data_IF_200256418131
#
_entry.id   IF_200256418131
#
_cell.length_a   1.000
_cell.length_b   1.000
_cell.length_c   1.000
_cell.angle_alpha   90.00
_cell.angle_beta   90.00
_cell.angle_gamma   90.00
#
_symmetry.space_group_name_H-M   'P 1'
#
loop_
_entity.id
_entity.type
_entity.pdbx_description
1 polymer ?
#
# COMPACT_ATOMS: atom_id res chain seq x y z
N UNK A 1 -7.04 0.84 -18.50
CA UNK A 1 -6.73 -0.66 -18.72
C UNK A 1 -5.99 -1.74 -18.53
N UNK A 2 -5.68 -2.44 -17.95
CA UNK A 2 -4.35 -2.51 -17.13
C UNK A 2 -4.34 -4.59 -17.17
N UNK A 3 -3.71 -4.48 -19.06
CA UNK A 3 -3.96 -5.93 -19.56
C UNK A 3 -2.53 -6.64 -19.16
N UNK A 4 -1.60 -5.70 -19.01
CA UNK A 4 0.00 -6.28 -18.32
C UNK A 4 -0.46 -5.90 -16.81
N UNK A 5 0.34 -6.99 -16.03
CA UNK A 5 0.63 -6.78 -14.55
C UNK A 5 0.95 -5.51 -14.63
N UNK A 6 0.44 -4.64 -13.55
CA UNK A 6 1.01 -3.00 -12.89
C UNK A 6 1.29 -3.58 -11.56
N UNK A 7 1.11 -4.52 -10.56
CA UNK A 7 1.28 -4.47 -9.39
C UNK A 7 1.74 -5.90 -9.45
N UNK A 8 3.09 -6.22 -8.37
CA UNK A 8 3.51 -7.42 -7.98
C UNK A 8 3.76 -7.55 -6.63
N UNK A 9 3.43 -8.80 -6.18
CA UNK A 9 4.16 -8.84 -4.61
C UNK A 9 4.84 -10.38 -4.62
N UNK A 10 6.17 -9.95 -3.35
CA UNK A 10 6.49 -10.90 -3.28
C UNK A 10 6.94 -10.97 -2.12
N UNK A 11 7.28 -12.43 -1.55
CA UNK A 11 7.95 -12.56 0.09
C UNK A 11 9.20 -12.31 -0.19
N UNK A 12 9.82 -12.31 1.12
CA UNK A 12 11.34 -11.75 0.95
C UNK A 12 11.83 -11.42 2.41
N UNK A 13 13.56 -11.62 2.97
CA UNK A 13 13.90 -11.75 3.56
C UNK A 13 13.82 -12.92 4.88
N UNK A 14 13.32 -14.10 4.03
CA UNK A 14 13.62 -15.38 4.80
C UNK A 14 11.68 -15.95 5.18
N UNK A 15 11.16 -14.98 4.79
CA UNK A 15 9.52 -14.83 4.93
C UNK A 15 9.50 -14.11 5.67
N UNK A 16 10.37 -13.00 6.30
CA UNK A 16 9.62 -12.25 6.94
C UNK A 16 9.24 -10.29 6.42
N UNK A 17 9.01 -10.37 5.20
CA UNK A 17 8.08 -9.39 4.77
C UNK A 17 7.74 -9.90 3.39
N UNK A 18 6.58 -8.99 3.02
CA UNK A 18 6.33 -8.96 1.63
C UNK A 18 6.59 -7.84 0.69
N UNK A 19 7.25 -7.68 0.00
CA UNK A 19 7.09 -6.63 -1.21
C UNK A 19 5.80 -6.62 -2.02
N UNK A 20 5.34 -4.83 -2.12
CA UNK A 20 4.27 -4.60 -3.16
C UNK A 20 5.20 -3.83 -4.21
N UNK A 21 5.04 -3.70 -5.08
CA UNK A 21 5.33 -3.24 -5.93
C UNK A 21 4.09 -2.65 -6.89
N UNK A 22 3.71 -1.37 -7.09
CA UNK A 22 2.94 -0.75 -7.78
C UNK A 22 3.44 0.00 -8.82
N UNK A 23 2.75 -0.10 -10.27
CA UNK A 23 3.08 0.33 -11.75
C UNK A 23 4.86 0.12 -11.68
N UNK A 24 4.44 -1.28 -11.91
CA UNK A 24 5.85 -1.81 -12.21
C UNK A 24 6.61 -1.46 -13.46
N UNK A 25 7.83 -0.72 -13.37
CA UNK A 25 8.66 -0.33 -14.55
C UNK A 25 7.79 1.00 -15.20
N UNK A 26 7.24 1.23 -14.46
CA UNK A 26 6.44 2.76 -14.78
C UNK A 26 7.36 4.10 -14.28
N UNK A 27 7.75 4.95 -14.88
CA UNK A 27 8.13 6.54 -14.02
C UNK A 27 7.64 6.46 -12.58
N UNK A 28 6.55 6.39 -12.59
CA UNK A 28 5.25 6.13 -10.56
C UNK A 28 5.84 5.44 -10.03
N UNK A 29 6.44 4.25 -10.63
CA UNK A 29 6.51 2.91 -9.24
C UNK A 29 6.39 3.63 -7.84
N UNK A 30 6.01 2.65 -7.32
CA UNK A 30 6.31 2.85 -5.51
C UNK A 30 6.46 1.69 -5.41
N UNK A 31 7.12 1.47 -3.80
CA UNK A 31 7.22 0.45 -3.45
C UNK A 31 6.82 0.44 -1.92
N UNK A 32 6.03 -0.58 -1.59
CA UNK A 32 5.56 -1.03 0.14
C UNK A 32 6.13 -2.44 0.71
N UNK A 33 6.44 -2.30 1.72
CA UNK A 33 7.27 -3.05 2.70
C UNK A 33 6.01 -3.20 3.59
N UNK A 34 5.67 -4.61 3.66
CA UNK A 34 4.83 -5.51 4.46
C UNK A 34 5.57 -5.78 6.07
N UNK A 35 5.73 -6.12 7.08
CA UNK A 35 5.95 -6.72 8.11
C UNK A 35 5.63 -6.77 9.46
N UNK A 36 5.50 -7.35 10.51
CA UNK A 36 5.21 -8.01 12.07
C UNK A 36 6.40 -7.23 12.64
N UNK A 37 5.65 -6.97 13.74
CA UNK A 37 6.47 -6.28 14.64
C UNK A 37 5.65 -6.74 16.05
N UNK A 38 5.88 -7.30 16.97
CA UNK A 38 5.40 -7.29 18.30
C UNK A 38 3.94 -8.28 18.20
N UNK A 39 3.49 -8.66 16.74
CA UNK A 39 2.26 -9.58 16.46
C UNK A 39 1.35 -8.68 15.75
N UNK A 40 2.04 -7.08 15.61
CA UNK A 40 1.32 -6.32 14.90
C UNK A 40 1.51 -6.36 13.26
N UNK A 41 0.76 -5.85 12.25
CA UNK A 41 1.21 -5.74 10.87
C UNK A 41 1.52 -4.52 10.30
N UNK A 42 2.68 -4.09 10.36
CA UNK A 42 2.99 -2.59 9.84
C UNK A 42 3.48 -2.51 7.65
N UNK A 43 3.31 -1.81 7.82
CA UNK A 43 3.54 -1.14 6.18
C UNK A 43 4.12 0.27 6.16
N UNK A 44 5.39 0.18 5.37
CA UNK A 44 6.09 1.13 4.66
C UNK A 44 6.29 1.47 3.43
N UNK A 45 5.66 2.52 2.69
CA UNK A 45 5.41 2.98 1.62
C UNK A 45 6.34 3.85 0.57
N UNK A 46 7.27 3.54 0.29
CA UNK A 46 7.92 4.48 -0.64
C UNK A 46 7.23 5.13 -1.84
N UNK A 47 6.82 6.37 -1.58
CA UNK A 47 5.59 6.67 -2.37
C UNK A 47 6.52 7.66 -3.39
N UNK A 48 5.90 7.52 -5.15
CA UNK A 48 6.66 8.55 -5.91
C UNK A 48 6.66 9.80 -5.69
N UNK A 49 5.90 10.45 -5.34
CA UNK A 49 5.90 11.79 -4.06
C UNK A 49 7.35 12.04 -3.49
N UNK A 50 8.18 10.94 -3.16
CA UNK A 50 9.05 11.23 -2.13
C UNK A 50 9.24 11.08 -1.39
N UNK A 51 7.92 11.03 -0.71
CA UNK A 51 7.86 10.82 0.83
C UNK A 51 7.64 9.15 1.12
N UNK A 52 8.04 8.77 2.74
CA UNK A 52 7.57 7.67 3.24
C UNK A 52 6.67 7.40 4.48
N UNK A 53 5.09 7.33 4.22
CA UNK A 53 4.25 6.53 5.12
C UNK A 53 4.14 5.54 5.67
N UNK A 54 4.53 5.41 7.37
CA UNK A 54 4.40 3.83 7.72
C UNK A 54 3.06 3.86 8.19
N UNK A 55 2.53 3.04 8.29
CA UNK A 55 1.11 2.75 8.93
C UNK A 55 1.01 1.34 9.18
N UNK A 56 0.21 1.07 10.19
CA UNK A 56 -0.08 0.18 11.07
C UNK A 56 -1.45 -0.74 10.78
N UNK A 57 -1.51 -2.07 10.70
CA UNK A 57 -3.01 -2.90 10.28
C UNK A 57 -3.72 -2.14 11.52
N UNK A 58 -5.37 -1.13 11.36
CA UNK A 58 -6.22 -1.18 12.44
C UNK A 58 -6.84 -2.94 12.55
N UNK A 59 -8.10 -2.94 13.46
CA UNK A 59 -8.57 -3.94 13.46
C UNK A 59 -9.08 -4.51 12.43
N UNK A 60 -8.96 -6.00 12.30
CA UNK A 60 -8.91 -6.23 10.59
C UNK A 60 -10.86 -6.96 10.75
N UNK A 61 -11.29 -7.43 9.59
CA UNK A 61 -12.27 -8.38 9.90
C UNK A 61 -11.86 -9.45 8.54
N UNK A 62 -12.65 -10.61 8.67
CA UNK A 62 -12.01 -11.66 7.70
C UNK A 62 -11.58 -11.44 6.32
N UNK A 63 -12.33 -10.01 5.67
CA UNK A 63 -12.12 -9.90 4.30
C UNK A 63 -11.23 -8.39 4.10
N UNK A 64 -11.05 -7.47 5.16
CA UNK A 64 -10.03 -6.43 4.68
C UNK A 64 -9.08 -6.40 5.90
N UNK A 65 -8.03 -6.03 5.66
CA UNK A 65 -7.29 -5.17 6.59
C UNK A 65 -6.81 -3.64 6.08
N UNK A 66 -7.46 -2.46 7.38
CA UNK A 66 -7.64 -1.29 6.74
C UNK A 66 -5.69 -1.10 7.98
N UNK A 67 -5.25 0.11 7.17
CA UNK A 67 -4.28 0.61 7.64
C UNK A 67 -4.30 2.00 8.17
N UNK A 68 -3.82 2.87 9.39
CA UNK A 68 -3.52 3.61 9.31
C UNK A 68 -2.46 4.38 9.83
N UNK A 69 -2.00 5.81 9.29
CA UNK A 69 -0.61 6.32 9.65
C UNK A 69 -0.28 6.78 10.75
N UNK A 70 0.88 6.26 10.67
CA UNK A 70 1.80 6.54 12.20
C UNK A 70 2.31 7.43 11.89
N UNK A 71 3.62 7.39 11.08
CA UNK A 71 4.27 8.84 10.99
C UNK A 71 4.90 8.57 9.24
N UNK A 72 4.95 9.88 8.77
CA UNK A 72 5.60 10.61 7.18
C UNK A 72 7.27 10.56 7.49
N UNK A 73 7.83 10.48 6.90
CA UNK A 73 9.41 10.77 6.49
C UNK A 73 9.55 11.25 5.61
N UNK A 74 10.35 12.71 5.54
CA UNK A 74 11.15 13.32 4.24
C UNK A 74 9.90 13.88 3.70
N UNK A 75 8.88 14.75 4.14
CA UNK A 75 8.14 15.85 4.25
C UNK A 75 8.86 17.37 4.72
N UNK A 76 8.81 18.15 3.68
CA UNK A 76 9.27 19.44 4.16
C UNK A 76 8.41 20.29 4.82
N UNK A 77 6.85 20.26 4.91
CA UNK A 77 5.96 20.47 5.55
C UNK A 77 4.58 19.15 6.25
N UNK A 78 4.15 19.72 6.94
CA UNK A 78 2.80 19.28 7.62
C UNK A 78 1.52 19.34 6.61
N UNK A 79 1.64 20.33 5.29
CA UNK A 79 0.73 20.42 4.37
C UNK A 79 1.58 19.67 2.99
N UNK A 80 1.72 18.59 3.24
CA UNK A 80 2.23 18.27 1.90
C UNK A 80 1.53 17.13 1.45
N UNK A 81 1.41 16.80 0.39
CA UNK A 81 0.71 15.89 -0.15
C UNK A 81 1.56 14.43 0.09
N UNK A 82 0.72 13.46 0.74
CA UNK A 82 1.03 12.23 1.21
C UNK A 82 0.07 11.42 1.19
N UNK A 83 0.36 10.07 1.16
CA UNK A 83 -0.70 9.14 1.02
C UNK A 83 -0.91 8.75 2.66
N UNK A 84 -2.20 9.08 3.17
CA UNK A 84 -2.99 8.96 4.57
C UNK A 84 -3.30 7.36 4.89
N UNK A 85 -4.14 6.87 3.89
CA UNK A 85 -5.21 6.02 4.42
C UNK A 85 -4.61 4.54 3.33
N UNK A 86 -4.85 3.83 3.77
CA UNK A 86 -4.66 2.40 2.83
C UNK A 86 -5.73 1.22 3.19
N UNK A 87 -6.26 0.62 2.43
CA UNK A 87 -6.60 -0.81 2.95
C UNK A 87 -6.32 -1.92 1.91
N UNK A 88 -6.72 -3.35 2.22
CA UNK A 88 -6.28 -4.32 0.92
C UNK A 88 -7.33 -5.28 1.49
N UNK A 89 -8.54 -5.51 0.91
CA UNK A 89 -9.56 -6.48 0.31
C UNK A 89 -9.20 -7.63 -0.12
N UNK A 90 -9.45 -8.74 0.65
CA UNK A 90 -9.75 -10.16 -0.54
C UNK A 90 -11.23 -10.32 -0.60
N UNK A 91 -11.21 -10.21 -1.97
CA UNK A 91 -12.64 -10.52 -3.19
C UNK A 91 -12.51 -12.15 -3.16
N UNK A 92 -11.63 -12.62 -3.01
CA UNK A 92 -11.62 -14.44 -3.32
C UNK A 92 -10.10 -14.54 -3.16
N UNK A 93 -10.16 -15.37 -3.52
CA UNK A 93 -8.54 -16.70 -3.35
C UNK A 93 -7.45 -16.19 -4.58
N UNK A 94 -8.18 -15.15 -5.74
CA UNK A 94 -7.50 -14.61 -6.47
C UNK A 94 -7.67 -13.48 -6.75
N UNK A 95 -8.09 -12.31 -6.16
CA UNK A 95 -8.25 -11.13 -6.11
C UNK A 95 -8.52 -10.34 -5.09
N UNK A 96 -7.93 -9.12 -4.83
CA UNK A 96 -7.70 -8.38 -4.60
C UNK A 96 -8.11 -6.90 -4.75
N UNK A 97 -8.54 -6.02 -3.55
CA UNK A 97 -8.80 -4.49 -4.01
C UNK A 97 -8.54 -3.51 -3.39
N UNK A 98 -7.43 -3.09 -3.29
CA UNK A 98 -6.60 -1.90 -2.43
C UNK A 98 -7.00 -0.95 -2.70
N UNK A 99 -6.97 0.10 -1.47
CA UNK A 99 -7.65 1.38 -1.65
C UNK A 99 -6.40 1.91 -1.36
N UNK A 100 -6.36 3.63 -1.97
CA UNK A 100 -5.14 4.48 -1.24
C UNK A 100 -6.31 5.81 -1.17
N UNK A 101 -5.85 6.72 0.20
CA UNK A 101 -6.27 7.97 0.32
C UNK A 101 -5.37 8.57 0.45
N UNK A 102 -5.46 10.10 0.10
CA UNK A 102 -4.33 10.98 -0.38
C UNK A 102 -4.77 12.21 1.21
N UNK A 103 -3.55 13.01 1.37
CA UNK A 103 -4.06 14.40 2.50
C UNK A 103 -3.03 15.40 2.16
N UNK A 104 -3.52 16.55 2.11
CA UNK A 104 -2.87 17.71 1.70
C UNK A 104 -3.61 18.56 2.62
N UNK A 105 -2.57 19.58 2.83
CA UNK A 105 -2.80 20.76 3.79
C UNK A 105 -3.86 20.14 4.72
N UNK A 106 -3.53 19.28 5.34
CA UNK A 106 -4.21 18.46 6.55
C UNK A 106 -5.44 18.23 6.37
N UNK A 107 -6.15 18.18 5.24
CA UNK A 107 -7.38 17.55 4.49
C UNK A 107 -6.77 16.22 3.56
N UNK A 108 -8.50 15.56 4.01
CA UNK A 108 -8.35 14.67 2.66
C UNK A 108 -8.62 14.96 1.17
N UNK A 109 -7.85 14.59 0.17
CA UNK A 109 -8.20 15.25 -1.02
C UNK A 109 -8.66 14.37 -1.80
N UNK A 110 -9.32 12.70 -1.51
CA UNK A 110 -9.81 12.00 -2.63
C UNK A 110 -8.51 10.64 -2.57
N UNK A 111 -8.76 9.62 -3.38
CA UNK A 111 -8.72 8.40 -2.88
C UNK A 111 -8.51 7.75 -4.63
N UNK A 112 -7.73 6.26 -4.39
CA UNK A 112 -7.71 5.52 -5.86
C UNK A 112 -8.10 4.28 -5.41
N UNK A 113 -8.61 3.23 -5.85
CA UNK A 113 -8.78 1.67 -5.72
C UNK A 113 -8.68 1.04 -7.00
N UNK A 114 -8.11 -0.22 -6.90
CA UNK A 114 -7.83 -1.25 -7.58
C UNK A 114 -8.24 -2.24 -7.91
N UNK A 115 -8.74 -2.83 -8.19
CA UNK A 115 -9.20 -4.64 -8.34
C UNK A 115 -8.50 -5.46 -9.23
N UNK A 116 -7.90 -5.81 -8.77
CA UNK A 116 -6.82 -7.00 -9.37
C UNK A 116 -7.10 -8.27 -9.02
N UNK A 117 -6.75 -9.10 -9.90
CA UNK A 117 -6.44 -10.22 -10.38
C UNK A 117 -4.72 -11.21 -10.30
N UNK A 118 -4.90 -12.11 -9.79
CA UNK A 118 -3.46 -12.97 -9.74
C UNK A 118 -3.38 -13.40 -10.73
N UNK A 119 -2.52 -13.04 -11.44
CA UNK A 119 -1.67 -13.72 -12.72
C UNK A 119 -1.32 -14.80 -12.82
N UNK A 120 -2.68 -15.82 -13.82
CA UNK A 120 -2.57 -16.91 -13.60
C UNK A 120 -1.68 -17.45 -14.65
N UNK A 121 -0.86 -17.11 -15.21
CA UNK A 121 0.11 -17.42 -15.63
C UNK A 121 1.95 -18.22 -14.08
N UNK A 122 2.40 -19.24 -14.20
CA UNK A 122 3.40 -19.52 -13.20
C UNK A 122 4.44 -18.66 -13.43
#
# INVERSE_FOLDING_TARGET
NFDEPFMSYAVSSGGHSVIERLFVDKPNEMTSVYYLSAGQLYMDHYCSLGNQPRMVAAPTTLDEIPFKVLSVTNMASKNDLHISSHSIEFDGPDEITVRWGATKDQEPTGGSFYTVKRDATP
#
